data_IF_657147920695
#
_entry.id   IF_657147920695
#
_cell.length_a   1.000
_cell.length_b   1.000
_cell.length_c   1.000
_cell.angle_alpha   90.00
_cell.angle_beta   90.00
_cell.angle_gamma   90.00
#
_symmetry.space_group_name_H-M   'P 1'
#
loop_
_entity.id
_entity.type
_entity.pdbx_description
1 polymer ?
#
# COMPACT_ATOMS: atom_id res chain seq x y z
N UNK A 1 16.44 3.17 -9.19
CA UNK A 1 16.18 3.78 -7.94
C UNK A 1 17.12 4.97 -7.15
N UNK A 2 16.52 6.15 -6.84
CA UNK A 2 17.96 6.93 -6.46
C UNK A 2 18.41 6.49 -5.23
N UNK A 3 19.48 7.22 -4.94
CA UNK A 3 20.26 6.53 -3.73
C UNK A 3 19.75 7.17 -2.35
N UNK A 4 18.98 8.22 -2.70
CA UNK A 4 18.21 8.80 -1.68
C UNK A 4 17.32 7.91 -1.27
N UNK A 5 16.35 7.40 -1.95
CA UNK A 5 15.18 6.69 -2.14
C UNK A 5 15.88 5.08 -0.72
N UNK A 6 17.24 4.27 -1.95
CA UNK A 6 17.12 3.48 -1.47
C UNK A 6 18.03 3.53 0.04
N UNK A 7 18.24 4.61 1.01
CA UNK A 7 18.81 4.78 1.98
C UNK A 7 17.43 5.09 3.05
N UNK A 8 16.19 5.40 2.63
CA UNK A 8 15.32 5.73 3.19
C UNK A 8 14.60 4.25 3.15
N UNK A 9 14.62 3.45 2.23
CA UNK A 9 14.33 1.77 2.13
C UNK A 9 15.04 1.02 3.25
N UNK A 10 16.56 1.50 3.65
CA UNK A 10 17.34 0.66 4.69
C UNK A 10 16.56 1.49 6.12
N UNK A 11 16.49 2.60 5.78
CA UNK A 11 15.76 3.23 7.35
C UNK A 11 14.17 2.04 7.59
N UNK A 12 13.56 2.34 6.37
CA UNK A 12 12.36 1.72 7.24
C UNK A 12 12.84 0.12 7.12
N UNK A 13 13.29 -0.44 6.45
CA UNK A 13 14.01 -1.69 6.92
C UNK A 13 14.26 -2.57 8.16
N UNK A 14 15.56 -1.41 8.82
CA UNK A 14 16.03 -1.11 10.18
C UNK A 14 15.23 -0.87 11.57
N UNK A 15 13.78 -0.42 11.03
CA UNK A 15 12.65 -0.16 11.81
C UNK A 15 11.94 -0.86 11.93
N UNK A 16 11.72 -1.72 10.71
CA UNK A 16 10.80 -2.99 10.77
C UNK A 16 11.46 -4.20 11.49
N UNK A 17 12.62 -4.22 11.45
CA UNK A 17 13.25 -5.05 12.04
C UNK A 17 13.33 -5.09 13.79
N UNK A 18 13.48 -3.76 13.78
CA UNK A 18 13.89 -3.48 15.41
C UNK A 18 13.07 -3.76 16.62
N UNK A 19 11.56 -3.90 16.07
CA UNK A 19 10.76 -3.87 16.97
C UNK A 19 9.53 -4.82 16.25
N UNK A 20 8.36 -4.86 17.10
CA UNK A 20 7.20 -5.65 17.01
C UNK A 20 6.25 -4.59 16.14
N UNK A 21 4.92 -5.41 16.12
CA UNK A 21 4.12 -4.77 14.58
C UNK A 21 2.80 -4.02 15.50
N UNK A 22 3.37 -3.28 16.30
CA UNK A 22 2.34 -2.76 17.25
C UNK A 22 1.39 -1.58 16.38
N UNK A 23 -0.30 -1.16 16.50
CA UNK A 23 -0.70 -0.03 15.88
C UNK A 23 0.31 0.95 16.06
N UNK A 24 0.60 1.18 16.97
CA UNK A 24 1.85 2.30 16.76
C UNK A 24 2.59 2.26 15.86
N UNK A 25 4.23 1.16 15.82
CA UNK A 25 4.70 0.73 14.86
C UNK A 25 4.24 1.41 13.28
N UNK A 26 3.21 -0.01 13.13
CA UNK A 26 2.90 0.29 11.71
C UNK A 26 2.25 1.32 11.15
N UNK A 27 1.84 2.30 12.47
CA UNK A 27 1.42 3.72 11.66
C UNK A 27 2.69 4.43 11.35
N UNK A 28 3.85 4.28 11.88
CA UNK A 28 4.94 4.73 12.33
C UNK A 28 5.90 4.55 10.84
N UNK A 29 5.63 3.53 10.22
CA UNK A 29 6.04 2.50 9.31
C UNK A 29 5.49 3.34 7.70
N UNK A 30 4.26 3.49 8.01
CA UNK A 30 3.32 3.84 6.71
C UNK A 30 3.76 5.16 6.58
N UNK A 31 4.02 6.55 7.78
CA UNK A 31 4.51 7.39 7.62
C UNK A 31 6.03 7.68 7.16
N UNK A 32 6.97 6.75 7.32
CA UNK A 32 8.07 6.62 6.64
C UNK A 32 8.01 6.13 5.54
N UNK A 33 6.94 5.31 4.65
CA UNK A 33 7.02 5.19 3.68
C UNK A 33 6.23 6.51 2.52
N UNK A 34 5.18 6.91 3.22
CA UNK A 34 4.86 8.01 2.62
C UNK A 34 5.90 9.22 2.31
N UNK A 35 6.48 9.65 3.42
CA UNK A 35 7.35 10.38 3.33
C UNK A 35 8.94 10.57 2.52
N UNK A 36 8.60 8.89 1.65
CA UNK A 36 10.25 8.86 1.38
C UNK A 36 9.83 9.49 0.43
N UNK A 37 8.68 9.08 -0.72
CA UNK A 37 8.58 10.23 -1.83
C UNK A 37 7.45 10.55 -1.78
N UNK A 38 6.92 11.42 -0.78
CA UNK A 38 6.39 12.39 -0.72
C UNK A 38 4.79 12.10 -1.21
N UNK A 39 4.35 10.70 -0.75
CA UNK A 39 3.01 10.19 -0.79
C UNK A 39 1.77 11.07 -0.74
N UNK A 40 0.77 11.08 -1.16
CA UNK A 40 -0.40 12.02 -0.13
C UNK A 40 -0.62 11.17 0.65
N UNK A 41 -0.90 10.14 0.22
CA UNK A 41 -1.71 9.20 1.12
C UNK A 41 -0.78 7.44 0.90
N UNK A 42 -1.08 7.13 2.27
CA UNK A 42 -0.48 5.15 2.20
C UNK A 42 -1.45 4.68 3.16
N UNK A 43 -1.95 3.44 2.51
CA UNK A 43 -3.13 2.31 3.32
C UNK A 43 -2.16 1.27 3.22
N UNK A 44 -2.18 0.44 4.26
CA UNK A 44 -2.07 -1.23 4.78
C UNK A 44 -3.46 -1.78 4.35
N UNK A 45 -3.83 -2.70 3.69
CA UNK A 45 -4.83 -3.70 3.96
C UNK A 45 -4.33 -4.81 3.98
N UNK A 46 -4.88 -5.65 5.01
CA UNK A 46 -4.72 -7.01 5.85
C UNK A 46 -5.82 -7.53 5.28
N UNK A 47 -5.47 -9.15 4.34
CA UNK A 47 -6.58 -9.65 4.09
C UNK A 47 -6.80 -11.01 5.51
N UNK A 48 -7.95 -10.61 5.70
CA UNK A 48 -8.78 -11.39 6.62
C UNK A 48 -10.38 -11.99 6.44
N UNK A 49 -10.12 -13.61 6.14
CA UNK A 49 -10.63 -14.65 5.37
C UNK A 49 -11.00 -13.61 3.92
N UNK A 50 -12.16 -13.47 3.43
CA UNK A 50 -12.95 -12.94 2.48
C UNK A 50 -12.54 -11.48 1.96
N UNK A 51 -12.26 -10.85 3.10
CA UNK A 51 -12.21 -9.41 3.31
C UNK A 51 -10.49 -8.83 3.43
N UNK A 52 -10.66 -7.94 2.48
CA UNK A 52 -9.29 -6.41 2.94
C UNK A 52 -9.93 -5.77 4.28
N UNK A 53 -9.06 -5.62 5.23
CA UNK A 53 -9.21 -4.91 6.36
C UNK A 53 -8.03 -3.83 6.57
N UNK A 54 -8.41 -2.66 6.53
CA UNK A 54 -7.67 -1.45 7.14
C UNK A 54 -6.76 -1.87 8.24
N UNK A 55 -5.28 -2.16 8.43
CA UNK A 55 -5.00 -2.10 9.47
C UNK A 55 -3.86 -0.95 9.66
N UNK A 56 -2.92 -0.23 8.94
CA UNK A 56 -2.69 1.28 9.11
C UNK A 56 -2.75 2.24 7.93
N UNK A 57 -2.93 3.31 8.13
CA UNK A 57 -2.67 4.58 7.27
C UNK A 57 -2.58 5.49 7.57
N UNK A 58 -2.02 6.87 6.42
CA UNK A 58 -1.23 7.69 7.03
C UNK A 58 -2.58 9.03 7.29
N UNK A 59 -3.40 9.46 6.78
CA UNK A 59 -4.87 10.07 6.74
C UNK A 59 -5.16 10.54 8.00
N UNK A 60 -5.49 11.61 8.25
CA UNK A 60 -6.62 12.28 9.09
C UNK A 60 -7.69 11.63 9.42
N UNK A 61 -8.14 11.58 8.36
CA UNK A 61 -9.70 11.05 8.30
C UNK A 61 -9.82 9.09 7.85
N UNK A 62 -10.79 8.16 8.46
CA UNK A 62 -10.27 6.99 7.80
C UNK A 62 -10.79 6.76 6.17
N UNK A 63 -10.26 5.75 5.26
CA UNK A 63 -10.91 5.79 4.45
C UNK A 63 -12.39 5.72 4.14
N UNK A 64 -13.17 5.68 3.22
CA UNK A 64 -14.26 5.22 3.18
C UNK A 64 -14.69 3.65 2.94
N UNK A 65 -13.96 2.95 2.81
CA UNK A 65 -14.16 1.44 2.78
C UNK A 65 -12.95 1.08 3.94
N UNK A 66 -13.29 0.96 5.08
CA UNK A 66 -12.07 0.41 5.90
C UNK A 66 -12.06 -0.93 5.48
N UNK A 67 -13.24 -1.67 5.32
CA UNK A 67 -13.10 -3.33 5.46
C UNK A 67 -14.12 -3.52 4.35
N UNK A 68 -13.59 -4.45 3.01
CA UNK A 68 -14.32 -4.48 1.66
C UNK A 68 -13.88 -5.85 1.22
N UNK A 69 -15.01 -6.42 0.27
CA UNK A 69 -14.38 -8.01 0.16
C UNK A 69 -13.54 -8.47 -0.76
N UNK A 70 -12.55 -9.45 -0.67
CA UNK A 70 -11.08 -9.43 -1.68
C UNK A 70 -11.66 -9.47 -3.02
N UNK A 71 -12.61 -9.65 -3.53
CA UNK A 71 -13.15 -9.80 -4.73
C UNK A 71 -13.52 -7.79 -5.01
N UNK A 72 -13.46 -7.16 -4.87
CA UNK A 72 -13.81 -5.71 -4.99
C UNK A 72 -12.65 -4.60 -5.10
N UNK A 73 -12.61 -3.34 -6.07
CA UNK A 73 -11.56 -2.64 -6.10
C UNK A 73 -10.43 -3.06 -6.88
N UNK A 74 -9.85 -2.03 -7.06
CA UNK A 74 -8.33 -2.14 -7.31
C UNK A 74 -6.92 -3.07 -6.39
N UNK A 75 -7.68 -3.36 -5.15
CA UNK A 75 -7.33 -4.47 -4.06
C UNK A 75 -7.35 -5.74 -4.62
N UNK A 76 -8.55 -5.84 -5.10
CA UNK A 76 -9.59 -7.11 -5.46
C UNK A 76 -8.36 -7.84 -7.16
N UNK A 77 -8.26 -6.74 -7.62
CA UNK A 77 -7.63 -6.86 -8.91
C UNK A 77 -6.32 -7.44 -8.62
N UNK A 78 -5.68 -7.01 -7.95
CA UNK A 78 -4.44 -6.70 -7.75
C UNK A 78 -4.19 -8.86 -7.25
N UNK A 79 -5.00 -8.90 -6.34
CA UNK A 79 -4.77 -10.02 -5.48
C UNK A 79 -5.20 -11.33 -6.42
N UNK A 80 -6.19 -10.70 -7.52
CA UNK A 80 -6.67 -11.84 -8.54
C UNK A 80 -5.38 -12.01 -9.92
N UNK A 81 -4.74 -10.82 -9.75
CA UNK A 81 -3.88 -11.16 -11.10
C UNK A 81 -2.25 -11.66 -10.72
N UNK A 82 -2.19 -11.31 -8.53
CA UNK A 82 -0.92 -11.50 -8.20
C UNK A 82 0.30 -10.40 -8.41
N UNK A 83 -0.02 -9.12 -9.02
CA UNK A 83 1.11 -7.86 -9.44
C UNK A 83 0.19 -7.37 -9.23
N UNK A 84 1.53 -6.07 -8.97
CA UNK A 84 1.00 -4.20 -8.85
C UNK A 84 -0.15 -3.69 -9.82
N UNK A 85 -1.17 -2.78 -9.41
CA UNK A 85 -1.61 -2.60 -10.81
C UNK A 85 -1.68 -0.78 -10.41
N UNK A 86 -1.31 -0.17 -11.43
CA UNK A 86 -1.18 1.36 -11.74
C UNK A 86 -2.49 1.83 -12.06
N UNK A 87 -3.28 3.02 -11.66
CA UNK A 87 -4.33 3.62 -12.70
C UNK A 87 -3.71 5.01 -12.43
N UNK A 88 -3.64 5.89 -13.71
CA UNK A 88 -3.53 6.79 -13.93
C UNK A 88 -4.60 7.69 -13.87
N UNK A 89 -5.84 7.18 -14.10
CA UNK A 89 -6.62 7.95 -13.71
C UNK A 89 -8.08 6.73 -13.65
N UNK A 90 -8.24 7.23 -12.07
CA UNK A 90 -9.40 6.11 -11.40
C UNK A 90 -10.69 6.41 -11.96
N UNK A 91 -10.92 7.65 -12.45
CA UNK A 91 -12.18 7.99 -12.84
C UNK A 91 -13.10 7.44 -13.90
N UNK A 92 -12.03 6.24 -14.93
CA UNK A 92 -12.46 5.83 -16.01
C UNK A 92 -12.17 4.18 -15.73
N UNK A 93 -11.59 3.97 -14.33
CA UNK A 93 -11.54 2.79 -14.32
C UNK A 93 -12.88 1.99 -13.39
N UNK A 94 -13.60 1.03 -14.01
CA UNK A 94 -15.07 0.54 -13.26
C UNK A 94 -14.43 -0.24 -12.14
N UNK A 95 -13.37 -0.54 -11.62
CA UNK A 95 -13.11 -1.33 -10.62
C UNK A 95 -12.74 -0.51 -9.27
N UNK A 96 -12.69 0.46 -9.65
CA UNK A 96 -12.10 1.84 -8.45
C UNK A 96 -13.37 1.76 -7.61
N UNK A 97 -13.19 1.53 -6.27
CA UNK A 97 -13.55 1.56 -4.94
C UNK A 97 -13.37 2.82 -4.37
N UNK A 98 -14.43 3.98 -4.69
CA UNK A 98 -13.73 5.48 -4.14
C UNK A 98 -13.34 5.35 -2.90
N UNK A 99 -12.19 5.68 -2.38
CA UNK A 99 -11.72 5.62 -0.98
C UNK A 99 -11.75 7.03 -0.62
N UNK A 100 -11.51 7.84 -1.51
CA UNK A 100 -11.54 8.93 -1.40
C UNK A 100 -11.90 9.76 -2.64
N UNK A 101 -13.00 10.82 -2.10
CA UNK A 101 -13.78 11.83 -3.70
C UNK A 101 -13.03 12.17 -4.45
N UNK A 102 -11.50 12.77 -3.58
CA UNK A 102 -10.41 13.50 -4.30
C UNK A 102 -9.55 12.65 -5.15
N UNK A 103 -9.32 11.63 -5.01
CA UNK A 103 -8.48 10.84 -5.63
C UNK A 103 -8.64 10.53 -7.25
N UNK A 104 -7.37 10.47 -7.98
CA UNK A 104 -7.13 10.68 -9.66
C UNK A 104 -6.68 9.78 -10.28
N UNK A 105 -5.24 9.16 -9.12
CA UNK A 105 -4.62 7.70 -9.35
C UNK A 105 -4.20 6.81 -8.24
N UNK A 106 -3.64 6.01 -8.74
CA UNK A 106 -3.62 5.06 -7.48
C UNK A 106 -2.47 3.70 -8.34
N UNK A 107 -1.93 3.47 -6.68
CA UNK A 107 -1.13 2.31 -6.99
C UNK A 107 -1.67 1.26 -5.55
N UNK A 108 -1.36 0.15 -6.78
CA UNK A 108 -1.73 -0.94 -5.30
C UNK A 108 -0.51 -2.25 -5.30
N UNK A 109 0.19 -2.57 -4.70
CA UNK A 109 0.90 -3.61 -4.79
C UNK A 109 0.86 -4.47 -3.80
N UNK A 110 0.64 -5.95 -4.41
CA UNK A 110 0.59 -6.85 -3.07
C UNK A 110 1.47 -6.99 -2.47
N UNK A 111 1.19 -7.55 -0.60
CA UNK A 111 2.90 -7.38 0.22
C UNK A 111 2.58 -9.01 0.57
N UNK A 112 4.03 -9.73 -0.42
CA UNK A 112 4.12 -11.22 -0.74
C UNK A 112 5.00 -11.53 0.74
N UNK A 113 4.90 -12.91 1.41
CA UNK A 113 5.73 -13.10 3.02
C UNK A 113 7.14 -14.54 1.85
N UNK A 114 7.70 -14.66 2.73
CA UNK A 114 8.80 -15.26 2.27
C UNK A 114 7.98 -16.50 1.53
N UNK A 115 6.89 -16.92 1.63
CA UNK A 115 6.12 -18.40 0.88
C UNK A 115 5.56 -18.31 -0.19
N UNK A 116 5.46 -16.78 -0.61
CA UNK A 116 5.07 -16.54 -1.72
C UNK A 116 3.65 -16.18 -1.55
N UNK A 117 2.82 -16.31 -0.58
CA UNK A 117 1.42 -16.34 -0.41
C UNK A 117 1.09 -14.32 -0.15
N UNK A 118 0.30 -13.75 -0.74
CA UNK A 118 -0.25 -12.59 -0.82
C UNK A 118 -1.01 -12.72 0.87
N UNK A 119 -0.64 -11.52 1.62
CA UNK A 119 -0.90 -11.57 2.84
C UNK A 119 -2.10 -10.00 3.02
N UNK A 120 -1.90 -9.07 2.26
CA UNK A 120 -2.23 -8.17 1.98
C UNK A 120 -2.30 -7.01 0.70
N UNK A 121 -2.63 -5.78 0.64
CA UNK A 121 -1.97 -4.85 -0.31
C UNK A 121 -1.27 -3.89 0.37
N UNK A 122 -0.59 -3.08 -0.43
CA UNK A 122 0.23 -1.72 -0.13
C UNK A 122 -0.71 -0.85 -1.19
N UNK A 123 -1.05 0.42 -0.39
CA UNK A 123 -2.04 0.82 -1.09
C UNK A 123 -1.47 3.24 -1.08
N UNK A 124 -1.21 2.93 -2.29
CA UNK A 124 -1.10 4.74 -2.28
C UNK A 124 -1.54 5.36 -3.26
N UNK A 125 -2.70 6.25 -2.96
CA UNK A 125 -3.24 7.41 -3.36
C UNK A 125 -2.85 9.00 -3.73
N UNK A 126 -3.34 9.42 -4.83
CA UNK A 126 -3.09 10.90 -5.00
C UNK A 126 -4.32 11.46 -5.80
N UNK A 127 -4.09 12.69 -5.73
CA UNK A 127 -5.36 13.96 -6.35
C UNK A 127 -4.51 14.38 -7.73
N UNK A 128 -3.33 13.78 -8.02
CA UNK A 128 -2.61 13.61 -9.59
C UNK A 128 -3.16 12.89 -10.09
N UNK A 129 -3.56 13.10 -11.54
CA UNK A 129 -3.54 12.06 -12.46
C UNK A 129 -1.57 11.47 -12.67
N UNK A 130 -1.80 10.57 -13.31
CA UNK A 130 -0.47 9.62 -13.66
C UNK A 130 0.78 9.82 -12.56
N UNK A 131 0.13 10.12 -11.08
CA UNK A 131 1.16 10.15 -10.10
C UNK A 131 2.59 8.74 -9.75
N UNK A 132 2.29 7.93 -10.28
CA UNK A 132 3.01 6.51 -9.87
C UNK A 132 3.55 6.12 -11.83
N UNK A 133 4.68 6.08 -11.28
CA UNK A 133 5.53 5.48 -12.39
C UNK A 133 6.16 4.41 -11.61
N UNK A 134 7.10 3.60 -12.59
CA UNK A 134 7.81 2.29 -12.08
C UNK A 134 8.70 2.41 -11.02
N UNK A 135 9.44 3.39 -10.72
CA UNK A 135 10.29 3.82 -9.30
C UNK A 135 9.45 3.61 -8.34
N UNK A 136 7.85 4.02 -8.12
CA UNK A 136 7.10 4.19 -7.46
C UNK A 136 6.55 2.46 -6.93
N UNK A 137 6.71 1.25 -8.12
CA UNK A 137 6.03 0.34 -7.88
C UNK A 137 7.44 -0.68 -7.63
N UNK A 138 8.51 0.13 -8.29
CA UNK A 138 10.01 -1.05 -7.57
C UNK A 138 9.49 -1.07 -5.76
N UNK A 139 9.89 0.89 -5.51
CA UNK A 139 9.86 1.04 -4.22
C UNK A 139 8.72 0.46 -3.10
N UNK A 140 7.69 0.64 -3.73
CA UNK A 140 6.16 -0.23 -2.65
C UNK A 140 6.76 -1.47 -2.73
N UNK A 141 7.12 -2.56 -3.57
CA UNK A 141 7.44 -3.75 -3.66
C UNK A 141 7.93 -4.36 -2.34
N UNK A 142 9.34 -3.63 -2.26
CA UNK A 142 9.84 -3.25 -1.48
C UNK A 142 10.04 -3.51 0.08
N UNK A 143 9.28 -1.86 -0.06
CA UNK A 143 8.76 -1.50 1.48
C UNK A 143 7.59 -2.73 1.71
N UNK A 144 6.76 -3.08 0.56
CA UNK A 144 5.97 -3.99 1.20
C UNK A 144 6.33 -5.45 1.73
N UNK A 145 7.78 -5.67 1.28
CA UNK A 145 7.98 -6.98 1.03
C UNK A 145 9.04 -6.89 2.58
N UNK A 146 9.35 -6.07 3.19
CA UNK A 146 10.14 -5.69 4.71
C UNK A 146 9.18 -5.47 5.48
N UNK A 147 8.10 -5.26 5.23
CA UNK A 147 6.85 -4.63 6.46
C UNK A 147 5.89 -6.40 6.07
N UNK A 148 5.86 -6.92 5.23
CA UNK A 148 4.99 -8.24 5.30
C UNK A 148 4.60 -9.26 6.63
N UNK A 149 5.73 -9.23 7.35
CA UNK A 149 5.85 -10.03 8.61
C UNK A 149 4.59 -9.75 9.92
N UNK A 150 4.34 -8.47 9.17
CA UNK A 150 3.87 -7.58 9.92
C UNK A 150 2.21 -8.12 10.09
N UNK A 151 1.95 -9.01 8.73
CA UNK A 151 0.47 -9.06 8.04
C UNK A 151 -0.03 -10.76 8.92
N UNK A 152 0.78 -11.76 9.15
CA UNK A 152 -0.09 -13.08 9.87
C UNK A 152 -1.27 -12.78 11.00
#
# INVERSE_FOLDING_TARGET
>A
MKETTCKKLQAIGAFALAGGCTPKRLRQLVEMIRGARNYRWIGIYKIVKDEFVILAETGDEPPAYPRFPTTQGLCGAALESGKPIIVGDVRHDPRYLPTFHTTCSEIIVPMINEHHKILGMLDAESEKMNAFGDEDRQFLERAGGLIAHCLH
#
